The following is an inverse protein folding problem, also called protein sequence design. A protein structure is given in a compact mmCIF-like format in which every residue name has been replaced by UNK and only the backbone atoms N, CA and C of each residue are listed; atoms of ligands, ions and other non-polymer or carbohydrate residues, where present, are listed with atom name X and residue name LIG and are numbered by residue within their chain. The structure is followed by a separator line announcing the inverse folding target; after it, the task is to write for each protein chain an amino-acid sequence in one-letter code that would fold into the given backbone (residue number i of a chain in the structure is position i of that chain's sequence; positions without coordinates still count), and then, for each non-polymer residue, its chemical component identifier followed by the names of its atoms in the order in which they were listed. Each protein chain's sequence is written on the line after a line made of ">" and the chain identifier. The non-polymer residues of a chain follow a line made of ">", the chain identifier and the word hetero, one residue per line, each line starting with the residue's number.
data_IF_423807769111
#
_entry.id   IF_423807769111
#
_cell.length_a   1.000
_cell.length_b   1.000
_cell.length_c   1.000
_cell.angle_alpha   90.00
_cell.angle_beta   90.00
_cell.angle_gamma   90.00
#
_symmetry.space_group_name_H-M   'P 1'
#
loop_
_entity.id
_entity.type
_entity.pdbx_description
1 polymer ?
#
# COMPACT_ATOMS: atom_id res chain seq x y z
N UNK A 1 30.46 -45.11 -45.12
CA UNK A 1 29.32 -44.61 -44.57
C UNK A 1 29.88 -43.79 -43.33
N UNK A 2 30.33 -42.36 -43.23
CA UNK A 2 31.02 -41.26 -42.39
C UNK A 2 30.70 -39.85 -42.21
N UNK A 3 29.65 -39.79 -42.86
CA UNK A 3 29.74 -38.22 -42.57
C UNK A 3 28.05 -37.28 -42.23
N UNK A 4 27.77 -38.31 -40.93
CA UNK A 4 26.01 -37.50 -40.30
C UNK A 4 25.85 -37.39 -38.46
N UNK A 5 27.63 -37.70 -38.09
CA UNK A 5 28.00 -37.14 -36.72
C UNK A 5 28.08 -35.88 -36.63
N UNK A 6 28.49 -34.81 -36.84
CA UNK A 6 28.50 -33.08 -37.06
C UNK A 6 27.14 -32.72 -36.38
N UNK A 7 26.62 -32.90 -38.05
CA UNK A 7 25.38 -32.31 -37.74
C UNK A 7 24.55 -32.50 -37.21
N UNK A 8 23.98 -33.77 -36.75
CA UNK A 8 23.58 -34.06 -35.00
C UNK A 8 24.20 -33.59 -33.62
N UNK A 9 25.55 -33.48 -33.64
CA UNK A 9 26.34 -33.19 -32.69
C UNK A 9 25.55 -31.64 -32.56
N UNK A 10 26.08 -30.49 -33.58
CA UNK A 10 25.61 -29.39 -33.60
C UNK A 10 23.93 -29.01 -33.64
N UNK A 11 22.93 -29.83 -33.63
CA UNK A 11 21.75 -29.75 -33.82
C UNK A 11 21.57 -29.58 -32.18
N UNK A 12 21.73 -30.82 -30.96
CA UNK A 12 22.06 -30.83 -29.90
C UNK A 12 22.42 -29.98 -29.14
N UNK A 13 23.46 -29.38 -29.46
CA UNK A 13 24.47 -27.72 -28.95
C UNK A 13 23.26 -26.83 -28.59
N UNK A 14 22.41 -26.81 -30.03
CA UNK A 14 21.65 -25.63 -30.35
C UNK A 14 20.34 -25.70 -29.53
N UNK A 15 19.98 -27.01 -29.21
CA UNK A 15 18.76 -27.74 -28.33
C UNK A 15 19.28 -26.96 -26.90
N UNK A 16 20.27 -27.30 -26.58
CA UNK A 16 21.07 -26.79 -24.85
C UNK A 16 20.66 -25.44 -24.90
N UNK A 17 21.77 -24.64 -26.21
CA UNK A 17 21.74 -23.55 -26.03
C UNK A 17 19.91 -22.64 -25.52
N UNK A 18 19.00 -23.09 -26.18
CA UNK A 18 17.71 -22.36 -26.88
C UNK A 18 16.86 -22.94 -25.96
N UNK A 19 17.43 -23.59 -24.35
CA UNK A 19 17.06 -24.46 -23.36
C UNK A 19 17.54 -23.53 -22.03
N UNK A 20 18.75 -22.67 -22.34
CA UNK A 20 19.53 -22.18 -21.40
C UNK A 20 18.88 -20.51 -21.45
N UNK A 21 17.57 -20.31 -21.98
CA UNK A 21 17.50 -19.14 -22.14
C UNK A 21 16.30 -19.43 -21.46
N UNK A 22 15.76 -19.23 -20.22
CA UNK A 22 14.88 -18.97 -19.03
C UNK A 22 14.98 -17.53 -18.44
N UNK A 23 13.70 -16.62 -18.83
CA UNK A 23 13.65 -15.42 -18.13
C UNK A 23 13.86 -15.88 -16.45
N UNK A 24 15.10 -14.82 -16.00
CA UNK A 24 15.75 -15.08 -14.62
C UNK A 24 14.80 -15.00 -13.34
N UNK A 25 13.75 -13.76 -14.12
CA UNK A 25 12.33 -13.92 -13.09
C UNK A 25 11.35 -14.57 -12.68
N UNK A 26 11.33 -15.45 -14.18
CA UNK A 26 10.48 -17.00 -13.64
C UNK A 26 10.40 -17.38 -12.51
N UNK A 27 12.25 -17.78 -12.40
CA UNK A 27 12.42 -18.90 -11.56
C UNK A 27 12.35 -18.18 -10.09
N UNK A 28 12.83 -16.60 -10.42
CA UNK A 28 12.31 -15.76 -9.20
C UNK A 28 11.20 -15.78 -8.62
N UNK A 29 10.31 -15.72 -9.17
CA UNK A 29 8.93 -16.05 -9.11
C UNK A 29 8.56 -17.57 -8.62
N UNK A 30 8.79 -18.15 -8.67
CA UNK A 30 8.63 -19.91 -8.70
C UNK A 30 9.44 -20.04 -7.25
N UNK A 31 10.33 -19.38 -6.75
CA UNK A 31 11.05 -19.59 -5.64
C UNK A 31 10.15 -18.60 -4.23
N UNK A 32 9.41 -17.42 -4.80
CA UNK A 32 9.13 -16.32 -3.92
C UNK A 32 7.51 -16.72 -3.69
N UNK A 33 6.67 -17.64 -4.67
CA UNK A 33 5.22 -17.53 -4.05
C UNK A 33 5.87 -19.09 -2.59
N UNK A 34 5.98 -20.11 -2.27
CA UNK A 34 6.19 -20.34 -1.09
C UNK A 34 6.87 -19.59 -0.18
N UNK A 35 7.21 -18.58 -0.36
CA UNK A 35 7.93 -17.91 0.75
C UNK A 35 6.72 -16.67 1.26
N UNK A 36 5.70 -16.69 0.43
CA UNK A 36 4.43 -15.55 0.65
C UNK A 36 3.43 -16.33 0.85
N UNK A 37 3.27 -17.41 0.38
CA UNK A 37 2.00 -18.52 1.55
C UNK A 37 2.84 -18.25 2.57
N UNK A 38 3.78 -18.70 2.94
CA UNK A 38 4.53 -19.10 4.47
C UNK A 38 4.24 -17.99 5.32
N UNK A 39 4.50 -16.86 5.14
CA UNK A 39 4.42 -15.52 5.28
C UNK A 39 2.83 -15.04 5.62
N UNK A 40 2.10 -15.27 4.49
CA UNK A 40 0.60 -15.13 4.92
C UNK A 40 -0.06 -16.14 6.16
N UNK A 41 0.13 -17.22 5.92
CA UNK A 41 0.15 -18.29 6.88
C UNK A 41 0.73 -17.71 8.70
N UNK A 42 1.80 -17.28 8.81
CA UNK A 42 2.54 -17.08 9.65
C UNK A 42 1.47 -15.68 10.50
N UNK A 43 1.15 -14.93 9.30
CA UNK A 43 0.25 -13.61 9.97
C UNK A 43 -0.95 -14.22 10.63
N UNK A 44 -1.20 -15.44 9.81
CA UNK A 44 -2.44 -16.22 10.07
C UNK A 44 -3.11 -16.13 11.59
N UNK A 45 -1.54 -17.04 11.82
CA UNK A 45 -1.39 -17.54 13.17
C UNK A 45 -0.86 -16.67 14.43
N UNK A 46 -0.30 -15.37 13.65
CA UNK A 46 0.06 -13.94 14.78
C UNK A 46 -1.46 -13.83 15.03
N UNK A 47 -2.23 -13.22 14.26
CA UNK A 47 -3.34 -12.73 14.55
C UNK A 47 -4.10 -13.72 15.50
N UNK A 48 -4.72 -15.25 15.24
CA UNK A 48 -5.02 -16.03 16.26
C UNK A 48 -4.43 -16.38 17.70
N UNK A 49 -3.29 -15.82 17.49
CA UNK A 49 -2.48 -16.37 18.79
C UNK A 49 -2.40 -14.67 18.98
N UNK A 50 -3.32 -13.40 19.02
CA UNK A 50 -3.50 -12.52 19.81
C UNK A 50 -1.78 -11.43 19.58
N UNK A 51 -0.63 -11.93 18.66
CA UNK A 51 0.48 -11.34 18.24
C UNK A 51 0.49 -10.11 17.75
N UNK A 52 -0.65 -9.93 17.07
CA UNK A 52 -0.84 -8.62 16.41
C UNK A 52 -1.58 -7.58 17.26
N UNK A 53 -0.41 -6.58 17.42
CA UNK A 53 -0.97 -5.27 18.60
C UNK A 53 -2.86 -4.59 18.10
N UNK A 54 -2.56 -4.52 17.23
CA UNK A 54 -3.68 -3.45 16.83
C UNK A 54 -4.89 -4.34 16.94
N UNK A 55 -4.75 -5.81 16.70
CA UNK A 55 -5.89 -6.52 16.45
C UNK A 55 -6.42 -6.15 17.74
N UNK A 56 -5.28 -6.89 18.63
CA UNK A 56 -6.08 -6.44 19.90
C UNK A 56 -6.97 -5.83 20.49
N UNK A 57 -5.58 -4.60 20.49
CA UNK A 57 -6.76 -2.99 20.92
C UNK A 57 -8.16 -2.97 20.22
N UNK A 58 -7.77 -3.35 18.72
CA UNK A 58 -9.70 -3.57 18.27
C UNK A 58 -10.49 -4.14 18.62
N UNK A 59 -10.18 -4.95 18.99
CA UNK A 59 -10.96 -6.13 20.19
C UNK A 59 -11.66 -5.44 20.68
N UNK A 60 -10.46 -4.35 21.92
CA UNK A 60 -10.88 -4.42 22.44
C UNK A 60 -11.97 -3.45 22.70
N UNK A 61 -11.53 -2.02 22.37
CA UNK A 61 -12.35 -0.98 21.16
C UNK A 61 -13.97 -1.02 21.18
N UNK A 62 -14.22 -2.47 19.85
CA UNK A 62 -15.14 -2.67 19.27
C UNK A 62 -15.93 -3.24 20.90
N UNK A 63 -15.32 -4.23 22.27
CA UNK A 63 -16.48 -4.66 22.73
C UNK A 63 -16.80 -3.46 23.44
N UNK A 64 -15.90 -2.22 23.78
CA UNK A 64 -16.44 -1.02 24.64
C UNK A 64 -17.52 -0.48 24.14
N UNK A 65 -17.69 -0.29 22.29
CA UNK A 65 -18.53 0.48 21.46
C UNK A 65 -19.90 -0.40 21.71
N UNK A 66 -19.67 -1.49 21.70
CA UNK A 66 -20.98 -2.29 21.78
C UNK A 66 -21.58 -2.04 22.70
N UNK A 67 -21.27 -2.05 24.05
CA UNK A 67 -21.79 -1.50 25.12
C UNK A 67 -22.03 -0.53 25.11
N UNK A 68 -21.66 0.76 24.64
CA UNK A 68 -21.65 2.58 24.92
C UNK A 68 -22.34 2.60 23.49
N UNK A 69 -22.53 2.19 22.38
CA UNK A 69 -23.12 2.38 21.05
C UNK A 69 -24.21 0.85 20.59
N UNK A 70 -24.73 0.80 21.35
CA UNK A 70 -25.36 -0.96 20.53
C UNK A 70 -26.27 -0.15 19.06
N UNK A 71 -26.57 0.85 18.53
CA UNK A 71 -26.97 1.00 17.65
C UNK A 71 -26.29 0.93 16.27
N UNK A 72 -24.83 1.34 16.57
CA UNK A 72 -23.72 0.73 15.22
C UNK A 72 -23.04 -0.57 15.26
N UNK A 73 -23.85 -1.60 16.39
CA UNK A 73 -23.21 -2.86 16.43
C UNK A 73 -23.33 -3.59 15.22
N UNK A 74 -24.21 -3.76 13.82
CA UNK A 74 -23.51 -4.26 12.83
C UNK A 74 -22.16 -3.58 12.02
N UNK A 75 -22.08 -2.64 12.02
CA UNK A 75 -20.63 -1.69 11.39
C UNK A 75 -19.33 -1.98 12.77
N UNK A 76 -19.84 -1.77 13.95
CA UNK A 76 -18.23 -2.33 14.79
C UNK A 76 -18.69 -3.89 14.47
N UNK A 77 -19.14 -4.93 14.46
CA UNK A 77 -18.92 -5.98 14.25
C UNK A 77 -18.51 -6.32 13.00
N UNK A 78 -18.58 -5.41 11.97
CA UNK A 78 -17.84 -5.40 10.58
C UNK A 78 -16.48 -5.30 10.79
N UNK A 79 -16.27 -4.33 11.37
CA UNK A 79 -14.51 -3.57 12.12
C UNK A 79 -13.58 -4.62 12.68
N UNK A 80 -14.75 -5.65 13.73
CA UNK A 80 -14.35 -7.04 14.61
C UNK A 80 -13.44 -8.00 13.46
N UNK A 81 -13.76 -8.15 12.27
CA UNK A 81 -13.67 -9.32 11.61
C UNK A 81 -11.97 -8.68 11.20
N UNK A 82 -11.70 -7.56 10.89
CA UNK A 82 -10.25 -6.91 11.32
C UNK A 82 -9.40 -7.45 11.81
N UNK A 83 -9.92 -8.33 13.24
CA UNK A 83 -9.09 -8.85 14.05
C UNK A 83 -8.43 -9.94 14.04
N UNK A 84 -8.96 -10.50 12.71
CA UNK A 84 -8.34 -12.15 12.53
C UNK A 84 -8.42 -12.15 11.21
N UNK A 85 -8.67 -13.57 10.63
CA UNK A 85 -8.64 -13.99 9.23
C UNK A 85 -9.42 -13.65 8.38
N UNK A 86 -10.86 -13.11 8.66
CA UNK A 86 -12.26 -12.62 8.17
C UNK A 86 -12.03 -11.39 7.55
N UNK A 87 -11.19 -10.50 8.59
CA UNK A 87 -10.90 -9.45 8.03
C UNK A 87 -10.74 -9.29 6.19
N UNK A 88 -11.31 -8.08 6.04
CA UNK A 88 -11.08 -7.32 4.79
C UNK A 88 -9.79 -7.30 4.12
N UNK A 89 -8.82 -6.60 5.25
CA UNK A 89 -7.45 -6.64 4.82
C UNK A 89 -6.94 -7.90 4.80
N UNK A 90 -6.76 -9.05 5.51
CA UNK A 90 -6.03 -10.07 4.88
C UNK A 90 -7.23 -11.12 4.19
N UNK A 91 -8.16 -10.99 3.98
CA UNK A 91 -8.54 -11.54 2.61
C UNK A 91 -8.25 -11.29 1.39
N UNK A 92 -8.43 -9.92 1.42
CA UNK A 92 -7.66 -9.43 0.28
C UNK A 92 -5.96 -10.06 -0.13
N UNK A 93 -5.18 -10.37 1.21
CA UNK A 93 -3.96 -10.40 1.12
C UNK A 93 -4.06 -11.79 0.17
N UNK A 94 -4.72 -12.66 0.77
CA UNK A 94 -5.06 -14.02 -0.24
C UNK A 94 -5.53 -14.52 -1.27
N UNK A 95 -6.90 -13.41 -1.35
CA UNK A 95 -7.12 -13.28 -3.02
C UNK A 95 -6.32 -13.11 -4.16
N UNK A 96 -5.23 -11.60 -3.81
CA UNK A 96 -4.50 -11.41 -4.26
C UNK A 96 -3.24 -12.61 -4.48
N UNK A 97 -2.77 -13.46 -3.73
CA UNK A 97 -1.65 -14.53 -3.81
C UNK A 97 -2.58 -15.12 -4.73
N UNK A 98 -3.82 -15.45 -4.54
CA UNK A 98 -4.15 -16.96 -5.42
C UNK A 98 -4.82 -16.41 -6.55
N UNK A 99 -4.20 -15.01 -7.16
CA UNK A 99 -4.52 -14.34 -8.54
C UNK A 99 -3.05 -14.83 -9.03
N UNK A 100 -2.21 -14.65 -8.26
CA UNK A 100 -0.49 -14.57 -8.88
C UNK A 100 -0.29 -16.15 -9.29
N UNK A 101 -0.88 -17.20 -8.32
CA UNK A 101 -0.61 -18.60 -8.77
C UNK A 101 -1.65 -19.06 -9.86
N UNK A 102 -3.03 -18.44 -9.76
CA UNK A 102 -4.10 -19.31 -10.46
C UNK A 102 -4.10 -17.88 -11.84
N UNK A 103 -4.06 -17.13 -11.29
CA UNK A 103 -4.13 -16.03 -13.23
C UNK A 103 -3.28 -15.39 -13.19
N UNK A 104 -1.91 -16.02 -13.26
CA UNK A 104 -0.53 -14.98 -13.64
C UNK A 104 -0.85 -13.91 -15.36
N UNK A 105 -1.85 -14.13 -16.24
CA UNK A 105 -1.93 -13.93 -17.43
C UNK A 105 -2.62 -12.15 -17.10
N UNK A 106 -2.95 -11.92 -15.75
CA UNK A 106 -3.81 -10.86 -15.14
C UNK A 106 -2.34 -9.92 -15.22
N UNK A 107 -1.37 -10.11 -15.07
CA UNK A 107 -0.24 -9.67 -14.80
C UNK A 107 0.46 -9.07 -16.41
N UNK A 108 1.36 -7.81 -16.72
CA UNK A 108 1.65 -7.75 -17.45
C UNK A 108 2.77 -8.24 -17.95
N UNK A 109 3.77 -8.49 -17.10
CA UNK A 109 4.87 -9.28 -17.44
C UNK A 109 5.02 -10.25 -15.83
N UNK A 110 6.04 -10.86 -15.77
CA UNK A 110 6.99 -11.78 -14.98
C UNK A 110 7.43 -10.81 -13.64
N UNK A 111 8.04 -9.89 -14.17
CA UNK A 111 8.01 -8.34 -12.97
C UNK A 111 6.86 -8.07 -12.25
N UNK A 112 6.18 -7.71 -12.75
CA UNK A 112 4.85 -7.46 -12.07
C UNK A 112 4.53 -8.51 -11.22
N UNK A 113 4.63 -9.61 -11.64
CA UNK A 113 4.08 -10.72 -10.45
C UNK A 113 5.00 -10.76 -9.20
N UNK A 114 6.58 -10.62 -9.45
CA UNK A 114 7.54 -10.66 -8.52
C UNK A 114 7.21 -9.61 -7.74
N UNK A 115 7.05 -8.34 -8.24
CA UNK A 115 6.90 -7.39 -7.33
C UNK A 115 5.71 -6.94 -6.18
N UNK A 116 4.62 -8.11 -7.18
CA UNK A 116 3.13 -8.29 -6.44
C UNK A 116 3.56 -9.39 -4.76
N UNK A 117 4.14 -10.34 -5.44
CA UNK A 117 4.84 -11.48 -4.26
C UNK A 117 5.81 -10.78 -3.20
N UNK A 118 6.86 -9.60 -3.56
CA UNK A 118 7.70 -8.73 -2.85
C UNK A 118 6.70 -7.90 -1.44
N UNK A 119 5.51 -7.29 -2.33
CA UNK A 119 4.54 -6.15 -1.66
C UNK A 119 3.84 -7.47 -0.97
N UNK A 120 2.95 -8.57 -1.26
CA UNK A 120 2.15 -9.20 -0.30
C UNK A 120 3.14 -9.95 0.96
N UNK A 121 4.44 -10.26 0.48
CA UNK A 121 5.34 -10.92 1.57
C UNK A 121 5.73 -9.40 2.73
N UNK A 122 5.71 -8.48 2.54
CA UNK A 122 5.85 -7.36 3.15
C UNK A 122 4.37 -6.77 3.72
N UNK A 123 3.39 -7.14 3.17
CA UNK A 123 1.88 -6.55 3.45
C UNK A 123 1.43 -7.76 5.02
N UNK A 124 1.84 -8.83 4.22
CA UNK A 124 2.02 -9.89 5.79
C UNK A 124 2.54 -9.99 6.91
N UNK A 125 4.24 -9.16 6.82
CA UNK A 125 4.51 -8.60 7.94
C UNK A 125 3.90 -8.40 9.56
N UNK A 126 3.76 -9.20 10.78
CA UNK A 126 2.81 -8.56 11.33
C UNK A 126 2.75 -7.15 12.23
N UNK A 127 3.94 -6.51 11.94
CA UNK A 127 4.40 -5.30 12.29
C UNK A 127 3.61 -4.66 11.75
N UNK A 128 3.99 -5.09 9.89
CA UNK A 128 3.41 -3.81 9.22
C UNK A 128 1.99 -4.14 9.08
N UNK A 129 1.41 -5.09 9.43
CA UNK A 129 -0.34 -5.54 9.48
C UNK A 129 -1.01 -4.77 10.46
N UNK A 130 0.15 -4.53 11.35
CA UNK A 130 -0.29 -4.21 12.55
C UNK A 130 -1.02 -2.79 12.32
N UNK A 131 0.29 -1.90 11.84
CA UNK A 131 0.43 -0.61 11.74
C UNK A 131 -0.84 -0.36 10.61
N UNK A 132 -1.07 -1.09 9.75
CA UNK A 132 -2.43 -1.12 8.72
C UNK A 132 -3.10 -0.96 9.27
N UNK A 133 -3.69 -1.93 10.04
CA UNK A 133 -4.96 -1.87 11.20
C UNK A 133 -5.05 -0.64 12.34
N UNK A 134 -4.02 0.39 12.10
CA UNK A 134 -4.46 1.74 12.67
C UNK A 134 -5.42 2.13 12.24
N UNK A 135 -5.68 2.47 10.85
CA UNK A 135 -6.67 3.06 10.13
C UNK A 135 -8.13 2.60 10.72
N UNK A 136 -8.50 1.21 10.50
CA UNK A 136 -9.68 0.73 11.44
C UNK A 136 -9.93 0.99 12.19
N UNK A 137 -8.70 0.77 13.35
CA UNK A 137 -8.66 0.81 14.79
C UNK A 137 -9.00 2.38 15.09
N UNK A 138 -8.83 3.28 14.34
CA UNK A 138 -9.04 5.02 15.03
C UNK A 138 -10.18 5.19 14.29
N UNK A 139 -11.33 4.60 13.28
CA UNK A 139 -12.54 4.59 13.28
C UNK A 139 -13.10 4.06 14.36
N UNK A 140 -12.87 3.38 14.91
CA UNK A 140 -13.46 2.88 15.91
C UNK A 140 -13.30 3.91 17.09
N UNK A 141 -11.96 4.33 17.48
CA UNK A 141 -11.80 5.67 18.11
C UNK A 141 -12.35 6.90 18.14
N UNK A 142 -12.64 7.27 16.86
CA UNK A 142 -13.57 7.93 16.53
C UNK A 142 -15.02 8.24 16.55
N UNK A 143 -15.46 6.61 16.72
CA UNK A 143 -16.84 6.48 16.58
C UNK A 143 -17.02 6.54 18.48
N UNK A 144 -16.00 6.56 19.03
CA UNK A 144 -16.13 6.63 20.05
C UNK A 144 -16.95 8.43 21.28
N UNK A 145 -16.66 9.00 19.77
CA UNK A 145 -16.40 10.35 20.36
C UNK A 145 -15.30 10.60 21.11
N UNK A 146 -14.29 10.60 21.28
CA UNK A 146 -12.86 10.59 21.84
C UNK A 146 -12.99 10.35 23.16
N UNK A 147 -13.65 9.22 23.83
CA UNK A 147 -13.37 8.66 24.81
C UNK A 147 -12.36 7.25 24.39
N UNK A 148 -12.17 6.67 23.84
CA UNK A 148 -11.18 5.97 23.04
C UNK A 148 -10.10 7.01 22.33
N UNK A 149 -8.97 6.74 22.55
CA UNK A 149 -7.55 7.27 21.98
C UNK A 149 -7.34 6.88 20.48
N UNK A 150 -6.74 7.61 19.80
CA UNK A 150 -6.05 7.25 18.51
C UNK A 150 -5.23 6.84 18.82
N UNK A 151 -4.73 5.50 17.50
CA UNK A 151 -3.46 5.17 17.78
C UNK A 151 -2.83 4.33 16.70
N UNK A 152 -1.34 4.92 16.84
CA UNK A 152 -0.43 5.61 15.54
C UNK A 152 -0.97 6.44 14.74
N UNK A 153 -1.08 7.40 15.26
CA UNK A 153 -1.88 8.40 14.79
C UNK A 153 -2.30 9.96 15.72
N UNK A 154 -1.83 11.06 15.72
CA UNK A 154 -2.73 12.09 16.08
C UNK A 154 -3.92 12.00 16.39
N UNK A 155 -4.06 13.18 17.79
CA UNK A 155 -5.59 12.97 17.90
C UNK A 155 -6.31 13.32 16.29
N UNK A 156 -7.82 13.27 16.16
CA UNK A 156 -8.47 13.94 15.00
C UNK A 156 -8.01 15.59 14.57
N UNK A 157 -8.46 16.36 16.08
CA UNK A 157 -8.18 17.74 15.75
C UNK A 157 -7.08 18.16 15.31
N UNK A 158 -5.61 17.69 16.06
CA UNK A 158 -4.04 17.78 15.88
C UNK A 158 -4.11 17.58 14.55
N UNK A 159 -4.31 16.64 14.10
CA UNK A 159 -4.02 15.86 12.37
C UNK A 159 -5.07 16.85 11.19
N UNK A 160 -6.09 17.21 11.51
CA UNK A 160 -6.82 18.01 10.83
C UNK A 160 -6.41 19.65 10.78
N UNK A 161 -5.83 20.21 11.85
CA UNK A 161 -4.76 21.29 11.92
C UNK A 161 -3.76 21.17 11.35
N UNK A 162 -2.60 20.05 11.38
CA UNK A 162 -1.45 20.27 10.67
C UNK A 162 -1.38 19.99 8.91
N UNK A 163 -2.30 19.32 8.57
CA UNK A 163 -3.31 19.12 7.43
C UNK A 163 -3.52 20.31 6.54
N UNK A 164 -4.41 21.11 7.26
CA UNK A 164 -5.53 21.84 6.52
C UNK A 164 -6.40 20.93 5.89
N UNK A 165 -6.79 19.73 6.57
CA UNK A 165 -7.48 19.07 5.95
C UNK A 165 -8.88 19.23 6.41
N UNK A 166 -10.00 18.90 5.48
CA UNK A 166 -11.05 18.74 6.07
C UNK A 166 -11.46 17.20 6.63
N UNK A 167 -12.63 17.39 7.39
CA UNK A 167 -13.43 16.65 8.28
C UNK A 167 -14.20 15.95 7.44
N UNK A 168 -14.18 14.41 7.08
CA UNK A 168 -14.42 13.41 5.88
C UNK A 168 -15.69 12.92 6.38
N UNK A 169 -15.55 13.07 8.25
CA UNK A 169 -16.61 12.35 9.03
C UNK A 169 -15.46 11.27 9.07
N UNK A 170 -16.69 10.40 10.12
CA UNK A 170 -15.96 9.03 10.58
C UNK A 170 -15.71 7.99 9.64
N UNK A 171 -14.68 7.34 9.48
CA UNK A 171 -14.31 6.58 8.25
C UNK A 171 -13.51 7.06 7.32
N UNK A 172 -12.79 8.37 7.52
CA UNK A 172 -12.41 9.51 6.43
C UNK A 172 -10.78 8.73 6.03
N UNK A 173 -10.44 7.71 6.97
CA UNK A 173 -8.95 6.89 6.92
C UNK A 173 -8.84 5.62 6.05
N UNK A 174 -10.63 5.14 5.53
CA UNK A 174 -10.15 4.04 5.15
C UNK A 174 -10.72 4.38 3.19
N UNK A 175 -11.19 5.80 3.24
CA UNK A 175 -10.96 6.57 1.95
C UNK A 175 -10.10 6.34 1.00
N UNK A 176 -10.51 5.42 -0.04
CA UNK A 176 -9.16 5.52 -1.01
C UNK A 176 -8.55 3.66 -0.57
N UNK A 177 -8.64 3.32 0.29
CA UNK A 177 -8.36 1.88 0.42
C UNK A 177 -9.10 0.68 0.30
N UNK A 178 -8.71 -0.04 -1.21
CA UNK A 178 -9.55 -0.81 -1.63
C UNK A 178 -10.11 -2.22 -1.24
N UNK A 179 -9.89 -2.29 0.60
CA UNK A 179 -10.37 -3.58 1.00
C UNK A 179 -12.01 -3.28 1.30
N UNK A 180 -11.92 -1.65 1.84
CA UNK A 180 -13.75 -1.06 2.02
C UNK A 180 -14.38 -0.60 1.33
N UNK A 181 -13.78 0.06 0.12
CA UNK A 181 -14.34 0.44 -0.81
C UNK A 181 -13.96 0.53 -2.42
N UNK A 182 -14.40 1.31 -2.83
CA UNK A 182 -13.96 1.95 -4.25
C UNK A 182 -14.34 2.94 -4.74
N UNK A 183 -13.40 3.51 -5.59
CA UNK A 183 -13.63 4.77 -6.49
C UNK A 183 -14.79 4.24 -7.56
N UNK A 184 -16.13 5.08 -8.10
CA UNK A 184 -17.01 4.80 -9.06
C UNK A 184 -16.79 6.33 -9.37
N UNK A 185 -16.76 6.42 -10.66
CA UNK A 185 -16.59 7.38 -11.45
C UNK A 185 -18.65 7.54 -12.43
N UNK A 186 -19.11 9.00 -12.45
CA UNK A 186 -20.53 8.41 -13.01
C UNK A 186 -20.28 8.88 -14.12
N UNK A 187 -21.55 9.24 -14.84
CA UNK A 187 -21.55 9.96 -16.14
C UNK A 187 -21.40 10.92 -16.52
N UNK A 188 -21.56 11.69 -15.33
CA UNK A 188 -21.24 12.94 -15.19
C UNK A 188 -19.55 13.20 -15.08
N UNK A 189 -18.43 12.30 -14.98
CA UNK A 189 -16.98 12.35 -14.58
C UNK A 189 -16.92 12.54 -13.43
N UNK A 190 -17.43 12.83 -12.51
CA UNK A 190 -17.14 12.59 -11.07
C UNK A 190 -17.09 11.84 -10.31
N UNK A 191 -16.00 11.53 -9.75
CA UNK A 191 -15.67 10.83 -8.91
C UNK A 191 -16.05 10.43 -7.44
N UNK A 192 -16.50 9.31 -6.75
CA UNK A 192 -16.86 9.34 -5.75
C UNK A 192 -16.20 8.28 -4.87
N UNK A 193 -16.07 7.88 -3.46
CA UNK A 193 -15.83 6.76 -2.59
C UNK A 193 -17.71 5.96 -2.40
N UNK A 194 -17.44 4.79 -2.75
CA UNK A 194 -18.47 4.30 -2.49
C UNK A 194 -17.77 2.50 -1.35
N UNK A 195 -18.44 2.67 -0.63
CA UNK A 195 -18.09 1.54 0.55
C UNK A 195 -18.70 0.13 0.01
N UNK A 196 -17.97 -0.89 0.17
CA UNK A 196 -18.17 -2.14 0.43
C UNK A 196 -19.62 -2.47 1.41
N UNK A 197 -20.69 -3.18 1.43
CA UNK A 197 -21.79 -4.41 2.13
C UNK A 197 -21.78 -3.31 3.10
N UNK A 198 -21.64 -3.56 3.95
CA UNK A 198 -22.14 -3.17 5.60
C UNK A 198 -21.27 -1.69 5.70
N UNK A 199 -20.40 -1.70 4.77
CA UNK A 199 -19.68 0.02 5.77
C UNK A 199 -20.25 0.62 4.70
N UNK A 200 -20.91 0.65 4.54
CA UNK A 200 -21.89 1.73 3.27
C UNK A 200 -22.92 2.47 4.44
N UNK A 201 -23.01 1.65 5.73
CA UNK A 201 -23.78 2.46 6.71
C UNK A 201 -22.78 3.56 7.11
N UNK A 202 -21.92 3.46 6.97
CA UNK A 202 -20.81 5.00 7.48
C UNK A 202 -21.12 6.03 6.81
N UNK A 203 -21.49 6.13 5.48
CA UNK A 203 -21.92 6.88 4.91
C UNK A 203 -23.32 7.46 5.40
N UNK A 204 -24.40 6.35 5.98
CA UNK A 204 -25.92 6.88 6.35
C UNK A 204 -25.92 7.27 7.58
N UNK A 205 -25.09 6.87 8.55
CA UNK A 205 -25.14 7.10 10.22
C UNK A 205 -23.91 8.73 10.30
N UNK A 206 -22.72 9.02 9.43
CA UNK A 206 -21.52 9.88 9.63
C UNK A 206 -22.08 10.98 8.83
N UNK A 207 -22.84 11.00 7.89
CA UNK A 207 -22.87 11.90 6.56
C UNK A 207 -22.04 11.91 5.33
N UNK A 208 -20.92 10.70 5.43
CA UNK A 208 -20.19 10.90 4.45
C UNK A 208 -20.58 10.02 3.38
N UNK A 209 -21.99 10.20 2.73
CA UNK A 209 -22.31 8.82 1.82
C UNK A 209 -21.41 9.46 0.52
N UNK A 210 -21.23 10.96 0.13
CA UNK A 210 -20.55 10.77 -1.24
C UNK A 210 -19.28 11.95 -1.09
N UNK A 211 -18.01 11.87 -0.49
CA UNK A 211 -17.22 11.85 -0.53
C UNK A 211 -16.32 11.94 -1.77
N UNK A 212 -16.20 13.06 -2.75
CA UNK A 212 -15.76 13.13 -4.11
C UNK A 212 -14.29 13.16 -4.27
N UNK A 213 -13.76 12.49 -5.21
CA UNK A 213 -12.12 12.40 -5.37
C UNK A 213 -11.24 13.49 -5.21
N UNK A 214 -11.69 14.56 -5.85
CA UNK A 214 -11.10 15.67 -5.71
C UNK A 214 -11.26 16.65 -4.98
N UNK A 215 -12.07 16.52 -3.55
CA UNK A 215 -12.14 17.18 -2.70
C UNK A 215 -11.65 16.63 -1.45
N UNK A 216 -11.39 15.11 -1.45
CA UNK A 216 -10.51 14.85 -0.86
C UNK A 216 -9.28 14.91 -0.95
N UNK A 217 -8.91 14.65 -2.66
CA UNK A 217 -7.70 14.28 -2.51
C UNK A 217 -6.72 15.69 -2.50
N UNK A 218 -7.73 16.76 -2.18
CA UNK A 218 -6.94 17.90 -2.05
C UNK A 218 -6.92 17.94 -0.19
N UNK A 219 -7.98 17.82 0.36
CA UNK A 219 -8.45 17.95 1.47
C UNK A 219 -8.23 16.55 2.54
N UNK A 220 -7.87 15.65 2.23
CA UNK A 220 -7.40 14.45 3.10
C UNK A 220 -6.68 14.65 4.18
N UNK A 221 -7.15 14.16 5.41
CA UNK A 221 -6.22 13.75 6.56
C UNK A 221 -5.10 12.41 6.64
N UNK A 222 -4.43 12.30 7.57
CA UNK A 222 -3.44 11.17 7.43
C UNK A 222 -4.29 9.88 7.53
N UNK A 223 -4.07 8.62 7.11
CA UNK A 223 -4.04 7.23 6.75
C UNK A 223 -2.76 6.69 6.62
N UNK A 224 -2.65 5.77 7.22
CA UNK A 224 -1.50 4.60 7.17
C UNK A 224 -1.84 4.19 5.72
N UNK A 225 -2.67 3.65 5.05
CA UNK A 225 -3.04 3.11 3.74
C UNK A 225 -2.40 3.88 2.90
N UNK A 226 -3.03 5.50 2.33
CA UNK A 226 -2.65 6.19 1.87
C UNK A 226 -1.26 6.86 1.88
N UNK A 227 -0.80 7.04 2.76
CA UNK A 227 0.35 7.46 2.92
C UNK A 227 1.97 6.67 2.90
N UNK A 228 1.26 5.43 3.63
CA UNK A 228 2.65 4.37 3.68
C UNK A 228 2.15 3.06 3.11
N UNK A 229 1.28 2.44 3.19
CA UNK A 229 0.66 1.36 3.03
C UNK A 229 0.00 0.63 1.13
N UNK A 230 -0.02 2.01 0.52
CA UNK A 230 -0.67 2.11 -0.66
C UNK A 230 -0.43 0.70 -1.61
N UNK A 231 1.05 0.57 -1.79
CA UNK A 231 1.63 -0.09 -2.69
C UNK A 231 1.34 -1.64 -2.21
N UNK A 232 1.38 -1.95 -0.74
CA UNK A 232 1.72 -3.00 -0.04
C UNK A 232 -0.21 -3.70 -0.49
N UNK A 233 -0.95 -2.82 -0.29
CA UNK A 233 -2.64 -3.04 0.48
C UNK A 233 -2.81 -2.62 -0.78
N UNK A 234 -2.82 -2.68 -2.14
CA UNK A 234 -3.51 -2.63 -3.19
C UNK A 234 -3.03 -3.80 -4.03
N UNK A 235 -3.88 -4.58 -5.39
CA UNK A 235 -3.31 -5.48 -6.07
C UNK A 235 -2.58 -4.17 -7.75
N UNK A 236 -1.78 -4.48 -8.20
CA UNK A 236 -1.73 -3.75 -9.52
C UNK A 236 -2.96 -3.49 -9.56
N UNK A 237 -3.38 -3.84 -10.11
CA UNK A 237 -4.89 -3.63 -11.11
C UNK A 237 -5.82 -1.98 -10.09
N UNK A 238 -5.90 -2.86 -8.87
CA UNK A 238 -6.28 -1.54 -8.01
C UNK A 238 -5.31 -0.13 -7.86
N UNK A 239 -4.20 -0.17 -7.77
CA UNK A 239 -3.43 0.58 -8.19
C UNK A 239 -3.02 1.73 -9.95
N UNK A 240 -3.41 0.73 -10.99
CA UNK A 240 -3.32 1.38 -11.90
C UNK A 240 -4.92 2.25 -12.01
N UNK A 241 -5.69 1.35 -11.73
CA UNK A 241 -7.46 2.59 -11.70
C UNK A 241 -7.22 3.35 -10.90
N UNK A 242 -6.31 3.52 -9.59
CA UNK A 242 -5.91 4.76 -8.86
C UNK A 242 -5.26 5.98 -9.57
N UNK A 243 -4.26 5.26 -10.05
CA UNK A 243 -3.33 5.98 -10.82
C UNK A 243 -4.01 6.78 -12.32
N UNK A 244 -4.46 6.31 -12.92
CA UNK A 244 -5.35 6.81 -14.03
C UNK A 244 -6.22 7.52 -13.33
N UNK A 245 -7.56 7.44 -12.16
CA UNK A 245 -8.07 8.27 -11.40
C UNK A 245 -7.38 9.70 -10.98
N UNK A 246 -6.45 9.49 -10.62
CA UNK A 246 -5.65 10.59 -10.30
C UNK A 246 -5.21 11.57 -11.69
N UNK A 247 -4.22 10.68 -12.54
CA UNK A 247 -4.20 11.41 -13.98
C UNK A 247 -5.53 11.86 -14.50
N UNK A 248 -6.49 11.62 -14.43
CA UNK A 248 -8.28 12.51 -15.05
C UNK A 248 -8.05 13.31 -14.44
N UNK A 249 -8.00 13.02 -12.84
CA UNK A 249 -8.41 14.69 -12.07
C UNK A 249 -7.48 15.57 -12.25
N UNK A 250 -6.26 15.02 -12.76
CA UNK A 250 -5.29 16.37 -12.91
C UNK A 250 -5.26 16.94 -14.21
N UNK A 251 -5.66 15.95 -14.96
CA UNK A 251 -6.28 16.53 -16.12
C UNK A 251 -7.34 17.63 -16.66
N UNK A 252 -8.34 17.57 -15.77
CA UNK A 252 -9.36 18.06 -15.65
C UNK A 252 -9.36 19.40 -14.88
N UNK A 253 -8.32 19.31 -13.74
CA UNK A 253 -8.02 20.19 -13.13
C UNK A 253 -7.10 21.25 -14.14
N UNK A 254 -5.94 20.62 -15.35
CA UNK A 254 -5.59 21.48 -15.92
C UNK A 254 -6.14 22.39 -16.62
N UNK A 255 -7.43 21.31 -17.59
CA UNK A 255 -7.92 22.14 -18.36
C UNK A 255 -8.81 23.50 -17.93
N UNK A 256 -8.97 23.50 -16.20
CA UNK A 256 -9.60 24.48 -16.07
C UNK A 256 -8.45 25.70 -15.35
N UNK A 257 -7.38 25.40 -15.75
CA UNK A 257 -6.26 26.29 -15.32
C UNK A 257 -5.71 26.52 -14.24
N UNK A 258 -6.10 25.54 -13.23
CA UNK A 258 -6.47 25.16 -11.59
C UNK A 258 -5.24 24.39 -11.72
N UNK A 259 -4.19 24.92 -10.14
CA UNK A 259 -3.19 23.66 -10.08
C UNK A 259 -3.74 22.21 -9.30
N UNK A 260 -3.23 21.66 -9.66
CA UNK A 260 -3.53 19.73 -9.04
C UNK A 260 -2.20 19.49 -7.91
N UNK A 261 -2.65 18.79 -6.83
CA UNK A 261 -1.48 18.43 -6.16
C UNK A 261 -2.35 17.07 -5.95
N UNK A 262 -1.16 15.76 -6.52
CA UNK A 262 -1.72 14.65 -6.49
C UNK A 262 -2.37 14.08 -4.78
N UNK A 263 -3.46 13.90 -4.63
CA UNK A 263 -3.87 12.75 -3.14
C UNK A 263 -2.53 11.89 -2.81
N UNK A 264 -1.57 11.29 -3.55
CA UNK A 264 -0.36 10.43 -3.01
C UNK A 264 0.93 11.33 -3.19
N UNK A 265 1.14 13.04 -3.65
CA UNK A 265 2.53 13.37 -4.04
C UNK A 265 2.87 13.69 -2.68
N UNK A 266 2.21 13.13 -1.52
CA UNK A 266 2.70 13.66 -0.15
C UNK A 266 2.39 12.89 0.94
N UNK A 267 3.39 12.52 2.00
CA UNK A 267 2.43 12.53 3.09
C UNK A 267 1.92 13.06 3.49
N UNK A 268 1.03 12.93 4.85
CA UNK A 268 0.40 13.32 5.48
C UNK A 268 0.56 13.81 6.89
N UNK A 269 1.05 14.67 7.65
CA UNK A 269 1.40 14.81 8.94
C UNK A 269 0.70 14.31 9.93
N UNK A 270 0.62 13.08 10.76
CA UNK A 270 -0.17 12.42 11.32
C UNK A 270 0.55 11.02 12.45
N UNK A 271 1.48 10.70 11.56
CA UNK A 271 2.04 9.56 12.12
C UNK A 271 2.48 9.50 13.51
N UNK A 272 1.61 8.94 14.28
CA UNK A 272 2.74 9.53 16.06
C UNK A 272 2.85 7.86 16.58
N UNK A 273 3.82 7.49 16.69
CA UNK A 273 4.29 6.05 16.56
C UNK A 273 4.07 5.14 15.91
N UNK A 274 4.26 5.36 14.61
CA UNK A 274 4.26 4.09 13.42
C UNK A 274 5.76 3.76 13.02
N UNK A 275 5.80 2.35 13.24
CA UNK A 275 7.16 1.12 13.26
C UNK A 275 8.00 1.94 12.13
N UNK A 276 9.69 1.68 12.93
CA UNK A 276 10.36 1.98 11.87
C UNK A 276 10.51 0.99 10.52
N UNK A 277 9.72 -0.31 10.69
CA UNK A 277 9.78 -0.87 9.58
C UNK A 277 8.64 -0.54 8.34
N UNK A 278 7.41 0.42 8.97
CA UNK A 278 6.39 0.99 7.89
C UNK A 278 7.48 1.98 7.25
N UNK A 279 7.93 2.76 8.09
CA UNK A 279 9.28 4.08 7.06
C UNK A 279 10.29 3.45 6.31
N UNK A 280 10.81 2.58 6.89
CA UNK A 280 11.84 2.03 5.67
C UNK A 280 11.03 1.25 4.35
N UNK A 281 10.09 0.44 4.88
CA UNK A 281 9.15 -0.31 3.55
C UNK A 281 8.21 0.88 2.22
N UNK A 282 8.47 2.24 3.25
CA UNK A 282 7.96 3.26 2.02
C UNK A 282 9.07 3.60 1.33
N UNK A 283 10.56 3.26 2.15
CA UNK A 283 11.63 4.24 1.16
C UNK A 283 11.99 3.22 -0.03
N UNK A 284 11.79 1.55 0.59
CA UNK A 284 12.46 0.53 -0.40
C UNK A 284 11.46 0.45 -1.59
N UNK A 285 9.84 0.57 -1.37
CA UNK A 285 9.32 0.99 -2.45
C UNK A 285 9.45 1.94 -3.42
N UNK A 286 10.32 2.63 -3.34
CA UNK A 286 10.46 3.86 -4.41
C UNK A 286 12.21 3.48 -5.28
N UNK A 287 13.00 2.11 -3.91
CA UNK A 287 14.39 2.05 -4.73
C UNK A 287 13.98 0.89 -6.10
N UNK A 288 12.74 0.00 -5.99
CA UNK A 288 11.97 -0.99 -6.94
C UNK A 288 11.62 -0.06 -8.64
N UNK A 289 11.12 1.30 -8.01
CA UNK A 289 11.06 1.75 -9.21
C UNK A 289 11.85 2.36 -10.00
N UNK A 290 12.76 2.93 -9.06
CA UNK A 290 14.08 3.64 -9.69
C UNK A 290 14.97 2.96 -10.55
N UNK A 291 15.06 1.49 -10.27
CA UNK A 291 16.05 0.61 -11.21
C UNK A 291 15.32 0.71 -12.35
N UNK A 292 14.01 0.72 -13.41
CA UNK A 292 13.34 0.69 -14.39
C UNK A 292 14.21 2.29 -15.43
N UNK A 293 14.50 3.26 -14.81
CA UNK A 293 14.81 4.58 -15.58
C UNK A 293 16.31 4.79 -15.32
N UNK A 294 17.67 3.91 -14.97
CA UNK A 294 18.58 3.68 -15.02
C UNK A 294 19.00 3.67 -15.93
N UNK A 295 18.87 4.60 -17.15
CA UNK A 295 19.76 4.35 -18.60
C UNK A 295 20.73 4.76 -17.98
N UNK A 296 22.12 3.13 -18.65
CA UNK A 296 23.72 3.64 -18.03
C UNK A 296 24.13 5.19 -18.19
N UNK A 297 25.00 5.23 -17.06
CA UNK A 297 25.62 6.48 -17.09
C UNK A 297 26.41 6.37 -18.33
N UNK A 298 26.56 5.63 -18.97
CA UNK A 298 28.04 5.57 -20.43
C UNK A 298 26.90 6.04 -21.45
N UNK A 299 25.91 6.57 -21.05
CA UNK A 299 24.78 6.66 -22.75
C UNK A 299 24.65 8.22 -22.63
N UNK A 300 25.80 9.66 -21.74
CA UNK A 300 25.81 10.78 -22.04
C UNK A 300 27.06 11.00 -21.95
N UNK A 301 27.69 10.90 -22.76
CA UNK A 301 29.12 11.47 -23.58
C UNK A 301 29.28 11.40 -25.00
N UNK A 302 28.02 12.96 -25.32
CA UNK A 302 28.53 13.79 -26.60
C UNK A 302 27.45 14.30 -26.41
N UNK A 303 27.92 15.56 -25.55
CA UNK A 303 27.85 17.06 -26.47
C UNK A 303 28.28 17.97 -25.01
N UNK A 304 28.79 19.10 -24.80
CA UNK A 304 29.45 20.32 -24.91
C UNK A 304 29.62 20.19 -22.77
N UNK A 305 30.66 19.59 -22.72
CA UNK A 305 31.43 20.02 -21.25
C UNK A 305 31.46 21.51 -21.04
N UNK A 306 31.13 22.67 -20.27
CA UNK A 306 31.22 24.14 -19.42
C UNK A 306 30.73 23.50 -18.24
N UNK A 307 31.40 23.47 -17.29
CA UNK A 307 31.24 24.11 -15.65
C UNK A 307 30.36 23.60 -14.76
N UNK A 308 30.54 22.28 -13.97
CA UNK A 308 29.63 22.50 -12.56
C UNK A 308 31.03 21.72 -11.52
N UNK A 309 31.58 22.74 -10.55
CA UNK A 309 32.20 22.47 -9.75
C UNK A 309 32.12 21.15 -9.25
N UNK A 310 32.85 20.19 -8.87
CA UNK A 310 33.06 19.14 -7.87
C UNK A 310 32.79 19.33 -6.35
N UNK A 311 31.85 18.85 -5.57
CA UNK A 311 31.44 19.24 -4.16
C UNK A 311 31.57 18.01 -4.09
N UNK A 312 32.03 16.83 -4.01
CA UNK A 312 32.05 15.28 -3.29
C UNK A 312 31.48 15.25 -1.70
N UNK A 313 30.64 15.00 -1.08
CA UNK A 313 30.69 14.97 0.19
C UNK A 313 30.45 13.49 0.57
N UNK A 314 31.73 12.73 0.79
CA UNK A 314 31.61 11.44 1.47
C UNK A 314 31.12 11.19 3.29
N UNK A 315 30.35 10.50 3.16
CA UNK A 315 29.88 10.09 4.49
C UNK A 315 30.76 9.68 5.11
N UNK A 316 31.09 10.49 6.78
CA UNK A 316 31.77 9.98 7.90
C UNK A 316 31.07 10.20 9.48
N UNK A 317 30.16 9.34 9.52
CA UNK A 317 29.78 9.73 11.21
C UNK A 317 30.47 9.11 11.92
N UNK A 318 31.60 9.65 12.37
CA UNK A 318 32.37 9.23 14.00
C UNK A 318 31.39 9.94 15.25
N UNK A 319 30.94 9.34 15.84
CA UNK A 319 30.39 9.72 17.26
C UNK A 319 31.24 9.74 17.98
N UNK A 320 32.21 10.93 18.20
CA UNK A 320 32.86 10.79 19.91
C UNK A 320 32.54 11.46 20.88
N UNK A 321 32.43 10.63 21.46
CA UNK A 321 32.01 11.37 23.56
C UNK A 321 32.86 12.28 23.84
N UNK A 322 32.33 13.16 24.06
CA UNK A 322 32.93 14.10 25.16
C UNK A 322 32.75 13.97 26.33
N UNK A 323 32.97 13.69 27.31
CA UNK A 323 33.06 13.46 28.63
C UNK A 323 34.15 14.73 29.41
N UNK A 324 33.93 15.41 30.13
CA UNK A 324 34.37 16.59 31.39
C UNK A 324 34.25 17.93 31.11
N UNK A 325 33.84 18.52 32.29
CA UNK A 325 34.77 18.17 33.31
C UNK A 325 33.94 18.92 34.31
#
# INVERSE_FOLDING_TARGET
>A
MAEVQPLKSIIFMFILLLSACGDPIKEQVTQQIPLTEQRIELLAQALANGQVRNANLMAEYGQRLLQDRPSYKPLIDEFLKDTGTQGPMFRALVDRLNTVKNQPQMFNNSQAIYDELLNLYQAADPVLYSDALSDPLNVLADMSQGTLPRVNALSKAQSLAANKAQDFGTGEQLIGNPAYGNWTTGSNGMSFWAWYGMYSMMGDLFGSRRTSYNDWGRSRNYSYYNDYGRKRYSSPSQLNKQTDLDTRTKKSFESRGQKYTSAYSKNRTGASSISSQSKSAQTSANRFTSKANNKSAYAKSSKSAKNASFRNSKSTTSRSFRRGK
#
